data_IF_558282922776
#
_entry.id   IF_558282922776
#
_cell.length_a   1.000
_cell.length_b   1.000
_cell.length_c   1.000
_cell.angle_alpha   90.00
_cell.angle_beta   90.00
_cell.angle_gamma   90.00
#
_symmetry.space_group_name_H-M   'P 1'
#
loop_
_entity.id
_entity.type
_entity.pdbx_description
1 polymer ?
#
# COMPACT_ATOMS: atom_id res chain seq x y z
N UNK A 1 -24.56 22.70 -28.51
CA UNK A 1 -23.52 22.32 -26.98
C UNK A 1 -23.48 20.89 -27.23
N UNK A 2 -22.87 20.25 -27.74
CA UNK A 2 -22.62 18.95 -28.19
C UNK A 2 -22.50 18.47 -27.23
N UNK A 3 -23.53 17.03 -27.00
CA UNK A 3 -23.84 15.53 -26.31
C UNK A 3 -22.23 14.94 -26.52
N UNK A 4 -21.32 15.14 -27.02
CA UNK A 4 -19.77 14.52 -27.02
C UNK A 4 -19.16 15.35 -25.97
N UNK A 5 -19.08 16.63 -25.63
CA UNK A 5 -18.61 17.28 -24.93
C UNK A 5 -18.94 17.21 -23.69
N UNK A 6 -20.40 16.65 -23.28
CA UNK A 6 -21.10 16.29 -21.94
C UNK A 6 -20.62 14.86 -21.69
N UNK A 7 -20.40 13.59 -22.67
CA UNK A 7 -20.65 12.76 -22.58
C UNK A 7 -18.38 12.72 -22.02
N UNK A 8 -17.72 13.62 -22.51
CA UNK A 8 -16.68 13.56 -22.37
C UNK A 8 -16.27 14.28 -20.83
N UNK A 9 -17.08 14.62 -20.26
CA UNK A 9 -17.07 15.21 -19.19
C UNK A 9 -17.90 14.21 -17.94
N UNK A 10 -17.92 13.09 -18.69
CA UNK A 10 -18.64 11.86 -17.52
C UNK A 10 -17.86 10.76 -17.82
N UNK A 11 -16.98 10.94 -18.82
CA UNK A 11 -15.65 9.51 -19.22
C UNK A 11 -14.71 10.20 -17.29
N UNK A 12 -14.88 8.24 -16.63
CA UNK A 12 -13.53 8.59 -16.24
C UNK A 12 -12.36 8.91 -16.76
N UNK A 13 -11.41 10.00 -16.01
CA UNK A 13 -10.10 10.49 -16.13
C UNK A 13 -9.38 9.96 -16.08
N UNK A 14 -8.23 9.59 -16.75
CA UNK A 14 -7.02 8.85 -16.63
C UNK A 14 -6.13 9.49 -15.01
N UNK A 15 -5.43 8.31 -14.79
CA UNK A 15 -4.77 8.75 -13.42
C UNK A 15 -3.25 9.38 -14.16
N UNK A 16 -2.97 10.76 -13.12
CA UNK A 16 -2.09 11.17 -13.03
C UNK A 16 -0.78 10.45 -13.50
N UNK A 17 0.04 10.27 -14.23
CA UNK A 17 1.62 9.60 -13.98
C UNK A 17 1.87 9.75 -12.87
N UNK A 18 3.47 8.98 -12.54
CA UNK A 18 4.64 8.91 -11.23
C UNK A 18 5.94 8.74 -12.04
N UNK A 19 6.24 7.89 -11.33
CA UNK A 19 7.48 7.51 -12.24
C UNK A 19 7.12 6.13 -12.74
N UNK A 20 7.76 5.82 -13.71
CA UNK A 20 7.63 4.38 -14.67
C UNK A 20 7.20 3.30 -13.99
N UNK A 21 8.41 3.12 -13.13
CA UNK A 21 8.54 2.02 -12.23
C UNK A 21 7.52 1.79 -11.13
N UNK A 22 6.73 2.73 -10.41
CA UNK A 22 5.50 3.11 -9.75
C UNK A 22 4.47 2.60 -10.95
N UNK A 23 4.13 3.59 -12.09
CA UNK A 23 3.22 3.02 -12.67
C UNK A 23 3.01 1.86 -13.16
N UNK A 24 3.79 1.15 -13.74
CA UNK A 24 3.77 -0.07 -14.41
C UNK A 24 3.49 -0.95 -12.62
N UNK A 25 4.35 -1.23 -11.89
CA UNK A 25 4.05 -1.43 -10.81
C UNK A 25 2.49 -1.59 -10.26
N UNK A 26 1.76 -0.40 -10.46
CA UNK A 26 0.70 0.03 -9.79
C UNK A 26 -0.61 -0.14 -10.97
N UNK A 27 -0.21 -0.69 -11.79
CA UNK A 27 -1.13 -0.70 -13.29
C UNK A 27 -1.79 -2.18 -12.65
N UNK A 28 -1.64 -3.12 -12.34
CA UNK A 28 -1.90 -4.18 -12.35
C UNK A 28 -2.79 -4.07 -11.43
N UNK A 29 -2.63 -3.24 -10.02
CA UNK A 29 -4.09 -2.83 -9.32
C UNK A 29 -4.82 -2.13 -9.37
N UNK A 30 -4.84 -1.27 -10.76
CA UNK A 30 -6.17 -0.30 -11.31
C UNK A 30 -7.44 -0.77 -10.89
N UNK A 31 -7.87 -1.97 -11.15
CA UNK A 31 -8.98 -2.78 -10.99
C UNK A 31 -9.85 -2.81 -9.82
N UNK A 32 -8.78 -2.87 -8.88
CA UNK A 32 -8.98 -2.86 -7.27
C UNK A 32 -9.81 -1.59 -6.95
N UNK A 33 -9.76 -0.31 -7.32
CA UNK A 33 -10.26 1.04 -7.22
C UNK A 33 -10.94 1.77 -8.11
N UNK A 34 -12.56 2.10 -8.02
CA UNK A 34 -13.76 2.16 -8.59
C UNK A 34 -13.09 3.40 -8.95
N UNK A 35 -12.50 4.39 -8.15
CA UNK A 35 -12.48 5.30 -8.52
C UNK A 35 -10.97 5.90 -8.23
N UNK A 36 -10.66 6.89 -9.77
CA UNK A 36 -9.57 7.29 -10.02
C UNK A 36 -8.81 7.86 -8.82
N UNK A 37 -9.19 8.56 -8.34
CA UNK A 37 -8.14 9.24 -6.78
C UNK A 37 -7.39 8.36 -5.83
N UNK A 38 -8.62 7.37 -5.64
CA UNK A 38 -7.76 6.29 -4.98
C UNK A 38 -7.18 5.54 -5.59
N UNK A 39 -6.93 4.88 -7.07
CA UNK A 39 -6.20 4.35 -7.70
C UNK A 39 -5.01 5.58 -7.43
N UNK A 40 -5.14 6.68 -7.54
CA UNK A 40 -3.72 7.73 -7.33
C UNK A 40 -2.91 8.01 -6.31
N UNK A 41 -3.59 7.82 -5.08
CA UNK A 41 -3.38 7.79 -3.71
C UNK A 41 -2.83 6.23 -3.93
N UNK A 42 -3.14 5.17 -4.29
CA UNK A 42 -2.43 4.24 -3.91
C UNK A 42 -1.22 4.24 -4.84
N UNK A 43 -0.68 4.61 -5.88
CA UNK A 43 0.62 5.25 -6.85
C UNK A 43 1.59 6.15 -6.02
N UNK A 44 0.62 7.09 -5.10
CA UNK A 44 1.26 8.31 -4.39
C UNK A 44 2.30 7.32 -3.27
N UNK A 45 1.52 6.91 -2.15
CA UNK A 45 1.71 5.76 -1.32
C UNK A 45 3.02 5.06 -1.57
N UNK A 46 3.10 4.88 -2.96
CA UNK A 46 4.00 3.68 -3.05
C UNK A 46 5.64 4.72 -3.31
N UNK A 47 5.02 5.59 -4.23
CA UNK A 47 5.96 6.72 -4.50
C UNK A 47 6.80 7.12 -2.91
N UNK A 48 6.12 7.89 -2.52
CA UNK A 48 6.45 8.18 -0.78
C UNK A 48 6.99 7.12 0.13
N UNK A 49 6.56 5.77 -0.38
CA UNK A 49 7.06 4.79 0.83
C UNK A 49 8.95 4.49 0.35
N UNK A 50 8.98 4.34 -1.36
CA UNK A 50 9.87 4.36 -1.49
C UNK A 50 11.21 5.14 -1.52
N UNK A 51 10.50 6.79 -1.59
CA UNK A 51 11.21 7.92 -1.78
C UNK A 51 12.08 7.73 -0.43
N UNK A 52 13.22 8.95 -0.34
CA UNK A 52 14.39 8.93 0.22
C UNK A 52 13.92 9.86 1.68
N UNK A 53 13.16 9.77 2.16
CA UNK A 53 12.46 10.51 2.99
C UNK A 53 12.47 10.15 4.59
N UNK A 54 13.20 10.91 5.34
CA UNK A 54 13.67 10.70 6.48
C UNK A 54 12.38 9.65 7.57
N UNK A 55 10.89 10.25 7.17
CA UNK A 55 10.03 9.56 7.77
C UNK A 55 8.72 9.41 7.12
N UNK A 56 7.98 8.46 6.98
CA UNK A 56 6.86 7.88 5.76
C UNK A 56 5.73 8.15 6.73
N UNK A 57 5.26 9.08 7.34
CA UNK A 57 3.96 10.00 7.71
C UNK A 57 3.66 10.38 6.66
N UNK A 58 1.95 10.16 6.76
CA UNK A 58 1.24 10.58 5.05
C UNK A 58 1.69 12.70 5.00
N UNK A 59 1.71 13.07 5.83
CA UNK A 59 1.80 14.55 5.69
C UNK A 59 3.26 14.68 4.77
N UNK A 60 4.24 14.04 5.61
CA UNK A 60 5.75 13.79 4.45
C UNK A 60 5.65 13.23 3.32
N UNK A 61 4.54 11.98 3.13
CA UNK A 61 4.95 11.56 1.88
C UNK A 61 3.34 12.89 0.97
N UNK A 62 2.64 13.20 1.83
CA UNK A 62 1.97 14.38 0.57
C UNK A 62 2.97 15.09 0.13
N UNK A 63 3.73 15.69 1.13
CA UNK A 63 4.98 17.10 0.43
C UNK A 63 5.65 16.38 -0.27
N UNK A 64 6.24 15.26 -0.48
CA UNK A 64 7.21 14.97 -1.52
C UNK A 64 6.17 14.44 -2.75
N UNK A 65 4.91 13.81 -2.81
CA UNK A 65 4.03 13.39 -4.01
C UNK A 65 3.57 14.35 -4.59
N UNK A 66 3.68 16.00 -3.93
CA UNK A 66 3.17 17.46 -4.51
C UNK A 66 1.75 17.21 -4.24
N UNK A 67 0.87 16.38 -3.24
CA UNK A 67 -0.99 16.12 -3.52
C UNK A 67 -0.78 18.01 -2.39
N UNK A 68 -2.33 18.09 -2.72
CA UNK A 68 -2.26 19.35 -2.01
C UNK A 68 -2.52 19.19 -0.22
N UNK A 69 -3.29 18.33 -0.12
CA UNK A 69 -3.69 17.69 1.11
C UNK A 69 -2.77 16.19 1.57
N UNK A 70 -2.72 15.91 3.03
CA UNK A 70 -2.51 14.57 3.39
C UNK A 70 -3.58 13.64 3.82
N UNK A 71 -5.07 14.68 3.73
CA UNK A 71 -6.19 14.40 3.73
C UNK A 71 -6.74 13.14 2.76
N UNK A 72 -6.49 13.62 1.73
CA UNK A 72 -6.63 12.06 0.40
C UNK A 72 -6.20 11.16 0.85
N UNK A 73 -4.67 10.93 1.02
CA UNK A 73 -3.87 9.68 1.47
C UNK A 73 -4.57 9.40 2.88
N UNK A 74 -5.04 10.11 3.94
CA UNK A 74 -5.61 9.45 5.08
C UNK A 74 -7.16 9.03 4.63
N UNK A 75 -7.95 9.71 4.21
CA UNK A 75 -9.25 9.34 3.50
C UNK A 75 -8.71 7.49 2.91
N UNK A 76 -8.12 7.99 1.81
CA UNK A 76 -7.76 6.43 0.94
C UNK A 76 -7.17 5.32 1.63
N UNK A 77 -6.80 5.28 3.00
CA UNK A 77 -6.34 4.38 3.83
C UNK A 77 -7.49 4.06 5.19
N UNK A 78 -8.36 5.49 5.34
CA UNK A 78 -9.39 4.77 6.21
C UNK A 78 -10.83 4.63 6.31
N UNK A 79 -11.06 5.03 4.49
CA UNK A 79 -12.43 5.20 4.65
C UNK A 79 -12.80 4.69 3.32
N UNK A 80 -12.06 5.03 2.11
CA UNK A 80 -12.15 4.58 0.73
C UNK A 80 -12.54 2.50 0.75
N UNK A 81 -13.46 2.82 -0.36
CA UNK A 81 -14.16 1.19 -0.29
C UNK A 81 -13.00 0.28 -1.26
N UNK A 82 -11.75 -0.32 -1.27
CA UNK A 82 -11.11 -1.13 -1.55
C UNK A 82 -10.73 -2.28 -1.00
N UNK A 83 -10.56 -3.37 -1.40
CA UNK A 83 -10.35 -4.94 -0.74
C UNK A 83 -9.40 -5.58 -0.31
N UNK A 84 -8.76 -5.26 1.16
CA UNK A 84 -7.46 -5.80 1.54
C UNK A 84 -7.32 -7.19 0.96
N UNK A 85 -8.29 -7.93 0.83
CA UNK A 85 -8.13 -9.55 0.80
C UNK A 85 -7.58 -9.45 -0.63
N UNK A 86 -8.11 -8.93 -1.65
CA UNK A 86 -8.33 -8.97 -3.32
C UNK A 86 -6.78 -8.11 -3.29
N UNK A 87 -6.42 -7.36 -2.80
CA UNK A 87 -5.31 -6.82 -2.70
C UNK A 87 -3.69 -7.88 -2.58
N UNK A 88 -4.10 -8.66 -1.79
CA UNK A 88 -3.34 -9.34 -1.00
C UNK A 88 -3.32 -10.30 -2.12
N UNK A 89 -4.25 -11.07 -2.55
CA UNK A 89 -4.42 -12.44 -3.52
C UNK A 89 -3.79 -11.81 -5.12
N UNK A 90 -3.64 -10.36 -5.42
CA UNK A 90 -3.39 -10.04 -6.33
C UNK A 90 -1.73 -9.65 -6.56
N UNK A 91 -1.45 -9.54 -5.03
CA UNK A 91 -0.26 -9.50 -5.12
C UNK A 91 0.85 -11.04 -4.85
N UNK A 92 -0.25 -11.88 -4.03
CA UNK A 92 0.53 -13.06 -3.74
C UNK A 92 0.25 -13.79 -5.64
N UNK A 93 -0.87 -13.48 -6.21
CA UNK A 93 -1.02 -14.08 -7.82
C UNK A 93 0.84 -13.65 -8.29
N UNK A 94 0.79 -12.09 -8.10
CA UNK A 94 2.04 -11.96 -9.13
C UNK A 94 3.51 -12.33 -8.43
N UNK A 95 3.97 -12.81 -7.01
CA UNK A 95 4.61 -13.46 -6.76
C UNK A 95 4.87 -14.34 -7.28
N UNK A 96 3.75 -15.22 -7.37
CA UNK A 96 3.91 -16.72 -7.85
C UNK A 96 4.29 -16.74 -9.51
N UNK A 97 4.07 -16.33 -10.39
CA UNK A 97 4.15 -15.58 -11.65
C UNK A 97 5.69 -15.16 -11.55
N UNK A 98 6.17 -14.62 -10.62
CA UNK A 98 7.58 -14.24 -10.96
C UNK A 98 8.12 -15.46 -10.65
N UNK A 99 8.12 -16.32 -9.64
CA UNK A 99 8.68 -17.62 -9.05
C UNK A 99 8.87 -18.45 -10.04
N UNK A 100 7.81 -18.69 -10.89
CA UNK A 100 8.18 -19.80 -11.87
C UNK A 100 7.73 -21.11 -11.68
N UNK A 101 7.40 -21.88 -10.37
CA UNK A 101 7.88 -23.11 -9.88
C UNK A 101 8.92 -23.03 -9.48
N UNK A 102 9.55 -22.17 -9.38
CA UNK A 102 11.08 -22.44 -8.15
C UNK A 102 11.41 -22.86 -7.06
N UNK A 103 12.34 -23.46 -6.23
CA UNK A 103 11.99 -23.58 -5.01
C UNK A 103 12.73 -22.32 -4.63
N UNK A 104 11.78 -22.21 -3.33
CA UNK A 104 11.84 -20.77 -2.83
C UNK A 104 12.18 -20.99 -1.15
N UNK A 105 13.16 -20.23 -0.44
CA UNK A 105 13.21 -20.20 0.57
C UNK A 105 12.48 -18.97 1.05
N UNK A 106 11.55 -19.32 2.30
CA UNK A 106 10.51 -18.76 2.72
C UNK A 106 11.12 -18.40 4.16
N UNK A 107 11.41 -16.77 4.05
CA UNK A 107 11.67 -16.34 5.97
C UNK A 107 10.73 -15.84 6.22
N UNK A 108 10.00 -16.33 7.10
CA UNK A 108 8.88 -15.57 8.33
C UNK A 108 9.98 -14.75 9.13
N UNK A 109 9.75 -13.60 9.43
CA UNK A 109 9.92 -12.89 10.29
C UNK A 109 8.59 -11.78 10.95
N UNK A 110 8.69 -11.55 12.36
CA UNK A 110 7.42 -10.89 13.19
C UNK A 110 8.01 -9.84 13.22
N UNK A 111 7.98 -8.25 12.86
CA UNK A 111 7.84 -7.37 13.22
C UNK A 111 6.49 -6.80 13.99
N UNK A 112 7.10 -6.64 15.36
CA UNK A 112 5.84 -6.36 16.22
C UNK A 112 6.57 -4.45 16.34
N UNK A 113 5.78 -3.60 15.73
CA UNK A 113 5.68 -2.35 16.05
C UNK A 113 4.93 -1.70 17.66
N UNK A 114 5.31 -1.41 18.40
CA UNK A 114 5.02 -0.83 19.55
C UNK A 114 4.16 0.66 19.63
N UNK A 115 2.77 0.45 19.92
CA UNK A 115 1.77 1.04 20.30
C UNK A 115 1.69 1.77 21.23
N UNK A 116 2.25 2.88 21.72
CA UNK A 116 2.40 4.25 23.15
C UNK A 116 1.04 4.88 22.79
N UNK A 117 -0.02 4.54 23.94
CA UNK A 117 -1.08 4.96 24.07
C UNK A 117 -2.00 4.55 24.67
N UNK A 118 -2.97 5.41 25.73
CA UNK A 118 -4.15 5.10 26.12
C UNK A 118 -5.81 5.06 25.17
N UNK A 119 -5.17 5.64 23.72
CA UNK A 119 -6.43 6.24 23.52
C UNK A 119 -6.63 4.81 22.24
N UNK A 120 -6.01 4.12 22.04
CA UNK A 120 -6.41 3.45 21.23
C UNK A 120 -6.88 1.89 21.11
N UNK A 121 -8.63 1.69 21.51
CA UNK A 121 -9.13 0.41 21.21
C UNK A 121 -8.54 -0.63 20.52
N UNK A 122 -8.79 -1.64 20.54
CA UNK A 122 -8.37 -2.56 19.61
C UNK A 122 -6.87 -3.15 19.25
N UNK A 123 -5.83 -2.98 19.87
CA UNK A 123 -4.98 -3.53 20.38
C UNK A 123 -4.47 -4.79 21.30
N UNK A 124 -5.17 -5.73 21.58
CA UNK A 124 -4.83 -7.18 22.06
C UNK A 124 -2.84 -6.74 22.17
N UNK A 125 -2.90 -7.27 24.12
CA UNK A 125 -1.44 -7.68 24.07
C UNK A 125 -0.98 -9.17 23.63
N UNK A 126 0.34 -8.89 23.17
CA UNK A 126 0.50 -9.62 22.43
C UNK A 126 2.29 -9.67 22.91
N UNK A 127 2.95 -10.34 22.30
CA UNK A 127 4.20 -11.06 22.50
C UNK A 127 5.09 -10.25 21.47
N UNK A 128 5.70 -9.22 21.35
CA UNK A 128 6.20 -8.60 20.65
C UNK A 128 8.16 -8.63 20.95
N UNK A 129 8.53 -9.93 19.69
CA UNK A 129 10.31 -10.18 19.67
C UNK A 129 11.31 -9.22 19.65
N UNK A 130 10.37 -8.19 19.17
CA UNK A 130 11.28 -6.88 18.95
C UNK A 130 11.58 -5.99 20.79
N UNK A 131 10.90 -6.37 21.78
CA UNK A 131 11.43 -6.23 23.10
C UNK A 131 11.27 -7.27 23.94
N UNK A 132 11.07 -8.62 23.71
CA UNK A 132 10.98 -9.83 24.66
C UNK A 132 9.73 -10.07 25.17
N UNK A 133 8.89 -9.08 25.51
CA UNK A 133 7.91 -8.96 26.01
C UNK A 133 6.03 -9.13 25.54
N UNK A 134 5.28 -9.22 26.53
CA UNK A 134 4.30 -9.18 26.28
C UNK A 134 3.38 -7.72 25.91
N UNK A 135 3.02 -6.42 24.96
CA UNK A 135 2.78 -5.49 24.81
C UNK A 135 1.60 -5.08 23.93
N UNK A 136 0.84 -4.00 24.22
CA UNK A 136 0.26 -3.85 22.75
C UNK A 136 0.80 -3.15 21.89
N UNK A 137 0.73 -4.35 20.62
CA UNK A 137 1.62 -3.14 19.03
C UNK A 137 0.85 -4.51 18.01
N UNK A 138 1.07 -3.88 16.72
CA UNK A 138 0.45 -4.92 15.40
C UNK A 138 1.70 -5.74 15.31
N UNK A 139 1.45 -6.76 15.25
CA UNK A 139 2.57 -7.45 14.65
C UNK A 139 2.21 -7.66 13.05
N UNK A 140 2.95 -7.45 12.29
CA UNK A 140 3.34 -7.66 11.02
C UNK A 140 4.38 -8.67 10.68
N UNK A 141 3.98 -10.00 10.27
CA UNK A 141 4.83 -10.70 9.75
C UNK A 141 5.39 -10.56 8.40
N UNK A 142 6.53 -10.48 8.06
CA UNK A 142 7.13 -10.16 6.72
C UNK A 142 7.22 -11.37 6.02
N UNK A 143 7.18 -12.11 4.85
CA UNK A 143 7.60 -12.80 4.21
C UNK A 143 8.90 -12.54 3.49
N UNK A 144 9.70 -12.95 3.38
CA UNK A 144 10.68 -12.57 2.46
C UNK A 144 10.68 -14.05 1.72
N UNK A 145 10.89 -13.98 0.04
CA UNK A 145 11.32 -14.97 -0.46
C UNK A 145 13.05 -14.91 -1.38
N UNK A 146 13.61 -16.10 -0.72
CA UNK A 146 14.83 -16.32 -0.96
C UNK A 146 14.83 -17.10 -2.15
N UNK A 147 15.46 -16.75 -3.89
CA UNK A 147 15.60 -17.81 -4.89
C UNK A 147 16.62 -18.62 -4.17
N UNK A 148 16.79 -20.05 -4.38
CA UNK A 148 17.45 -21.35 -4.13
C UNK A 148 18.25 -21.42 -4.72
N UNK A 149 19.57 -20.67 -4.85
CA UNK A 149 20.18 -20.76 -6.52
C UNK A 149 20.88 -21.20 -5.04
N UNK A 150 21.61 -22.53 -5.64
CA UNK A 150 22.95 -23.27 -5.17
C UNK A 150 24.35 -22.30 -5.31
#
# INVERSE_FOLDING_TARGET
MDVEIQILKHLAREAQPTVAIIDEYCAEYKDLFQEVRNYECFKYLHLGIISPIKRKSLPEIAKVVRVKSAQSLHHFLANSEWSVNKLRSLRLNKIKKVLGGKAITVVVDETGDRKKGKKTDYVARQYLGSIGKVDRGILLILRILKDGGK
#
